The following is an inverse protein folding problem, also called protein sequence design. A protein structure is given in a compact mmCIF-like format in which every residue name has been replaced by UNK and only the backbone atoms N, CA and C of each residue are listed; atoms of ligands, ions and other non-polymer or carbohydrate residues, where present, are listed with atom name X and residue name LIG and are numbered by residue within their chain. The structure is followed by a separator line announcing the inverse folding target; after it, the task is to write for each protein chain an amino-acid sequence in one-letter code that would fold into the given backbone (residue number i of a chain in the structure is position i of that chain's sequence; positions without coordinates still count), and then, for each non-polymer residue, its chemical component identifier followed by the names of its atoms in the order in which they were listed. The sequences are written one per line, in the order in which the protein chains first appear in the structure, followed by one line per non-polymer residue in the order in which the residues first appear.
data_IF_756681783114
#
_entry.id   IF_756681783114
#
_cell.length_a   1.000
_cell.length_b   1.000
_cell.length_c   1.000
_cell.angle_alpha   90.00
_cell.angle_beta   90.00
_cell.angle_gamma   90.00
#
_symmetry.space_group_name_H-M   'P 1'
#
loop_
_entity.id
_entity.type
_entity.pdbx_description
1 polymer ?
#
# COMPACT_ATOMS: atom_id res chain seq x y z
N UNK A 1 -18.40 34.28 32.96
CA UNK A 1 -19.73 34.51 33.18
C UNK A 1 -20.72 35.07 34.14
N UNK A 2 -21.18 36.04 33.96
CA UNK A 2 -21.90 36.55 35.04
C UNK A 2 -23.13 36.54 34.65
N UNK A 3 -24.17 35.40 35.25
CA UNK A 3 -25.48 35.62 34.77
C UNK A 3 -26.52 36.44 35.31
N UNK A 4 -26.81 37.53 34.31
CA UNK A 4 -27.75 38.38 34.93
C UNK A 4 -29.10 38.08 35.20
N UNK A 5 -29.73 38.47 36.51
CA UNK A 5 -30.58 38.10 37.47
C UNK A 5 -32.18 37.86 36.16
N UNK A 6 -32.69 37.33 35.79
CA UNK A 6 -33.93 36.99 35.22
C UNK A 6 -35.43 37.74 35.95
N UNK A 7 -35.23 38.87 35.82
CA UNK A 7 -36.19 39.22 36.52
C UNK A 7 -37.50 39.18 35.98
N UNK A 8 -38.85 38.25 36.74
CA UNK A 8 -39.75 38.03 35.88
C UNK A 8 -40.85 38.96 35.85
N UNK A 9 -40.46 40.01 34.90
CA UNK A 9 -41.92 41.08 34.73
C UNK A 9 -42.88 40.02 34.39
N UNK A 10 -44.07 39.44 35.22
CA UNK A 10 -44.71 38.71 34.69
C UNK A 10 -46.01 39.78 35.07
N UNK A 11 -46.36 40.77 35.95
CA UNK A 11 -47.24 41.60 36.38
C UNK A 11 -47.51 43.08 35.97
N UNK A 12 -46.20 43.54 34.99
CA UNK A 12 -46.66 44.75 34.41
C UNK A 12 -47.80 45.18 33.46
N UNK A 13 -48.39 43.95 33.14
CA UNK A 13 -50.09 44.72 32.69
C UNK A 13 -51.07 45.01 33.55
N UNK A 14 -50.74 44.03 34.37
CA UNK A 14 -52.05 44.41 35.53
C UNK A 14 -51.96 45.50 36.37
N UNK A 15 -50.45 46.19 36.31
CA UNK A 15 -50.72 47.53 37.12
C UNK A 15 -50.75 48.76 36.45
N UNK A 16 -50.50 48.44 35.00
CA UNK A 16 -51.03 49.76 34.60
C UNK A 16 -52.50 49.38 33.95
N UNK A 17 -53.27 48.21 33.80
CA UNK A 17 -54.78 48.37 33.83
C UNK A 17 -55.22 49.01 35.30
N UNK A 18 -54.52 48.36 36.34
CA UNK A 18 -55.24 48.77 37.50
C UNK A 18 -54.42 50.67 37.74
N UNK A 19 -53.63 50.92 37.46
CA UNK A 19 -53.28 52.34 37.21
C UNK A 19 -54.43 53.36 36.31
N UNK A 20 -54.73 52.64 35.15
CA UNK A 20 -55.30 53.13 34.26
C UNK A 20 -56.96 53.16 34.97
N UNK A 21 -57.38 52.03 35.57
CA UNK A 21 -58.95 52.37 36.55
C UNK A 21 -58.85 53.19 37.67
N UNK A 22 -57.51 52.99 38.17
CA UNK A 22 -57.39 54.52 39.26
C UNK A 22 -57.85 55.27 38.96
N UNK A 23 -57.33 56.29 37.62
CA UNK A 23 -57.27 57.27 36.95
C UNK A 23 -58.46 57.50 36.81
N UNK A 24 -59.48 56.99 36.08
CA UNK A 24 -60.57 56.97 35.60
C UNK A 24 -61.80 57.02 36.28
N UNK A 25 -61.40 56.01 38.03
CA UNK A 25 -62.20 56.10 38.77
C UNK A 25 -62.19 58.18 39.97
N UNK A 26 -60.65 58.37 39.84
CA UNK A 26 -60.76 59.53 40.61
C UNK A 26 -61.48 60.91 39.52
N UNK A 27 -61.37 60.39 37.89
CA UNK A 27 -61.83 61.73 37.10
C UNK A 27 -63.43 61.77 37.56
N UNK A 28 -64.05 60.72 37.41
CA UNK A 28 -65.43 60.95 38.22
C UNK A 28 -65.58 60.95 39.51
N UNK A 29 -64.86 61.29 40.82
CA UNK A 29 -64.57 61.89 41.54
C UNK A 29 -64.87 63.56 41.94
N UNK A 30 -64.62 64.29 41.15
CA UNK A 30 -65.14 65.46 40.38
C UNK A 30 -65.28 65.95 39.45
N UNK A 31 -66.76 66.53 39.77
CA UNK A 31 -67.60 66.29 38.42
C UNK A 31 -67.25 68.17 38.21
N UNK A 32 -66.06 68.84 38.30
CA UNK A 32 -65.70 69.78 37.77
C UNK A 32 -64.59 70.12 37.43
N UNK A 33 -63.37 68.92 37.25
CA UNK A 33 -62.40 68.56 36.65
C UNK A 33 -62.17 69.32 35.16
N UNK A 34 -61.25 70.35 35.14
CA UNK A 34 -61.65 70.91 33.61
C UNK A 34 -60.79 69.80 32.39
N UNK A 35 -61.87 70.08 31.46
CA UNK A 35 -61.24 69.18 30.16
C UNK A 35 -60.07 68.86 29.71
N UNK A 36 -59.18 70.12 30.03
CA UNK A 36 -57.48 69.91 29.93
C UNK A 36 -56.80 68.86 30.55
N UNK A 37 -57.33 68.14 32.03
CA UNK A 37 -56.62 67.28 32.36
C UNK A 37 -57.19 66.27 32.27
N UNK A 38 -58.06 65.71 31.61
CA UNK A 38 -58.04 64.91 30.34
C UNK A 38 -57.56 64.20 29.21
N UNK A 39 -57.18 66.05 28.36
CA UNK A 39 -56.02 65.83 27.14
C UNK A 39 -55.07 65.29 27.51
N UNK A 40 -54.53 66.01 28.21
CA UNK A 40 -53.26 65.53 29.17
C UNK A 40 -52.75 64.00 30.14
N UNK A 41 -54.11 63.25 30.59
CA UNK A 41 -53.72 61.83 30.72
C UNK A 41 -54.36 61.39 29.17
N UNK A 42 -54.94 61.61 28.75
CA UNK A 42 -55.26 60.53 27.41
C UNK A 42 -53.45 61.11 26.22
N UNK A 43 -53.26 62.17 26.63
CA UNK A 43 -51.77 61.93 25.42
C UNK A 43 -51.01 61.56 26.55
N UNK A 44 -50.46 61.14 27.81
CA UNK A 44 -49.65 60.72 28.91
C UNK A 44 -49.65 58.87 28.34
N UNK A 45 -50.81 58.81 28.36
CA UNK A 45 -51.67 57.38 27.48
C UNK A 45 -50.57 56.56 26.39
N UNK A 46 -51.29 58.06 25.32
CA UNK A 46 -51.15 57.90 24.53
C UNK A 46 -49.21 57.31 24.23
N UNK A 47 -48.38 58.52 24.85
CA UNK A 47 -47.04 58.36 24.72
C UNK A 47 -46.37 57.21 25.28
N UNK A 48 -46.64 56.26 26.42
CA UNK A 48 -46.52 55.68 27.20
C UNK A 48 -46.62 54.09 26.44
N UNK A 49 -48.06 54.22 25.25
CA UNK A 49 -48.00 53.24 24.78
C UNK A 49 -46.99 52.79 23.76
N UNK A 50 -46.82 54.55 23.13
CA UNK A 50 -46.30 54.44 21.70
C UNK A 50 -44.47 53.74 22.15
N UNK A 51 -44.10 54.29 23.39
CA UNK A 51 -42.73 53.91 24.17
C UNK A 51 -43.04 52.79 24.25
N UNK A 52 -43.81 51.46 25.05
CA UNK A 52 -43.96 50.45 25.23
C UNK A 52 -43.70 49.70 24.05
N UNK A 53 -44.56 49.71 22.43
CA UNK A 53 -44.10 49.84 21.27
C UNK A 53 -43.06 49.67 20.85
N UNK A 54 -42.21 50.63 21.00
CA UNK A 54 -40.99 51.24 20.06
C UNK A 54 -40.00 50.05 21.09
N UNK A 55 -40.14 50.22 22.57
CA UNK A 55 -39.25 48.77 23.61
C UNK A 55 -39.87 47.27 23.29
N UNK A 56 -40.78 47.61 22.90
CA UNK A 56 -41.38 45.61 22.42
C UNK A 56 -40.19 45.51 20.93
N UNK A 57 -40.32 46.63 20.01
CA UNK A 57 -40.17 46.08 18.74
C UNK A 57 -38.46 45.68 18.48
N UNK A 58 -38.24 47.32 19.48
CA UNK A 58 -36.49 46.72 20.04
C UNK A 58 -35.99 45.48 20.44
N UNK A 59 -36.86 45.34 21.22
CA UNK A 59 -36.24 43.86 22.15
C UNK A 59 -36.68 43.02 21.03
N UNK A 60 -37.63 42.98 20.53
CA UNK A 60 -38.05 41.94 19.24
C UNK A 60 -36.37 41.65 18.17
N UNK A 61 -35.91 43.07 17.52
CA UNK A 61 -34.77 43.28 17.04
C UNK A 61 -34.15 42.93 17.45
N UNK A 62 -33.62 43.05 18.83
CA UNK A 62 -32.40 42.41 19.44
C UNK A 62 -32.38 40.97 19.02
N UNK A 63 -33.56 39.94 19.78
CA UNK A 63 -34.07 39.33 19.54
C UNK A 63 -33.54 38.44 18.64
N UNK A 64 -34.04 38.80 17.32
CA UNK A 64 -33.89 38.22 15.92
C UNK A 64 -32.30 38.67 15.71
N UNK A 65 -31.70 39.28 15.95
CA UNK A 65 -29.61 39.21 15.88
C UNK A 65 -28.89 38.41 16.67
N UNK A 66 -29.65 38.24 17.80
CA UNK A 66 -29.13 37.25 19.00
C UNK A 66 -29.18 35.78 18.21
N UNK A 67 -30.93 35.55 17.45
CA UNK A 67 -30.37 34.16 17.27
C UNK A 67 -30.15 33.89 15.96
N UNK A 68 -29.80 35.28 15.21
CA UNK A 68 -28.97 34.83 13.66
C UNK A 68 -27.54 34.40 14.34
N UNK A 69 -26.65 35.35 15.24
CA UNK A 69 -25.46 35.33 15.47
C UNK A 69 -25.48 33.39 16.78
N UNK A 70 -26.32 33.12 17.10
CA UNK A 70 -26.27 31.70 17.50
C UNK A 70 -26.61 30.79 16.50
N UNK A 71 -27.59 31.25 15.39
CA UNK A 71 -27.49 30.40 14.27
C UNK A 71 -26.17 30.40 13.26
N UNK A 72 -25.29 31.45 13.32
CA UNK A 72 -23.98 31.34 12.75
C UNK A 72 -23.04 30.61 13.66
N UNK A 73 -23.18 30.86 14.84
CA UNK A 73 -21.89 30.19 15.58
C UNK A 73 -22.52 28.58 15.47
N UNK A 74 -23.54 28.18 15.79
CA UNK A 74 -23.77 26.83 15.32
C UNK A 74 -23.55 26.63 13.69
N UNK A 75 -23.82 27.03 12.70
CA UNK A 75 -23.23 26.70 11.39
C UNK A 75 -21.59 26.33 11.28
N UNK A 76 -20.73 27.37 12.35
CA UNK A 76 -19.59 27.48 11.79
C UNK A 76 -19.02 26.62 12.60
N UNK A 77 -19.38 26.30 13.93
CA UNK A 77 -18.77 24.53 14.60
C UNK A 77 -19.03 23.32 13.81
N UNK A 78 -19.84 23.24 13.25
CA UNK A 78 -20.55 22.41 12.45
C UNK A 78 -19.37 22.00 10.98
N UNK A 79 -19.41 23.25 10.85
CA UNK A 79 -18.20 23.02 9.37
C UNK A 79 -16.80 22.93 9.83
N UNK A 80 -16.38 23.43 11.38
CA UNK A 80 -14.99 23.58 11.53
C UNK A 80 -15.07 21.68 11.78
N UNK A 81 -15.98 21.49 12.43
CA UNK A 81 -15.97 19.76 13.20
C UNK A 81 -15.88 19.06 11.58
N UNK A 82 -16.86 19.24 10.63
CA UNK A 82 -16.57 18.50 9.61
C UNK A 82 -14.96 18.64 9.10
N UNK A 83 -14.68 19.82 8.77
CA UNK A 83 -13.49 19.93 8.02
C UNK A 83 -12.40 19.25 8.80
N UNK A 84 -12.35 19.44 9.93
CA UNK A 84 -11.33 18.41 11.28
C UNK A 84 -11.81 16.92 10.89
N UNK A 85 -13.10 16.73 10.93
CA UNK A 85 -13.16 14.74 10.64
C UNK A 85 -12.45 14.79 9.45
N UNK A 86 -12.82 15.31 8.30
CA UNK A 86 -11.90 15.15 6.37
C UNK A 86 -10.58 15.45 7.09
N UNK A 87 -9.77 16.63 7.52
CA UNK A 87 -8.88 16.48 7.55
C UNK A 87 -7.78 15.46 8.08
N UNK A 88 -8.20 14.93 9.45
CA UNK A 88 -8.18 13.59 10.15
C UNK A 88 -8.36 12.11 9.30
N UNK A 89 -9.54 12.12 8.36
CA UNK A 89 -9.34 11.26 7.18
C UNK A 89 -7.99 11.07 6.58
N UNK A 90 -8.20 12.42 5.61
CA UNK A 90 -6.86 12.60 4.61
C UNK A 90 -5.44 12.21 5.40
N UNK A 91 -5.30 12.74 6.47
CA UNK A 91 -4.09 12.50 7.35
C UNK A 91 -3.78 10.85 7.25
N UNK A 92 -4.84 10.03 7.47
CA UNK A 92 -4.85 8.81 7.82
C UNK A 92 -4.76 7.67 6.24
N UNK A 93 -5.26 8.52 5.26
CA UNK A 93 -5.07 7.98 4.20
C UNK A 93 -3.97 8.15 3.02
N UNK A 94 -3.34 9.40 3.82
CA UNK A 94 -2.04 9.64 3.43
C UNK A 94 -0.85 9.02 4.08
N UNK A 95 -0.97 8.49 5.50
CA UNK A 95 -0.10 7.87 6.12
C UNK A 95 -0.10 6.44 5.50
N UNK A 96 -1.38 5.88 5.30
CA UNK A 96 -1.09 4.46 4.68
C UNK A 96 -0.90 4.18 3.22
N UNK A 97 -1.17 5.19 2.26
CA UNK A 97 -0.28 5.29 1.27
C UNK A 97 1.36 5.54 1.17
N UNK A 98 1.71 6.70 2.24
CA UNK A 98 3.37 6.26 2.26
C UNK A 98 3.81 4.95 3.05
N UNK A 99 3.25 4.51 3.75
CA UNK A 99 3.84 3.09 4.37
C UNK A 99 3.27 2.07 3.14
N UNK A 100 2.84 2.54 1.99
CA UNK A 100 2.51 1.43 1.12
C UNK A 100 3.61 1.45 0.43
N UNK A 101 3.94 2.66 -0.33
CA UNK A 101 4.68 3.54 -1.07
C UNK A 101 6.92 2.91 -0.24
N UNK A 102 6.64 3.13 0.87
CA UNK A 102 8.06 2.38 1.37
C UNK A 102 8.29 0.57 1.44
N UNK A 103 6.84 -0.03 1.58
CA UNK A 103 6.55 -1.22 1.18
C UNK A 103 7.15 -1.75 0.03
N UNK A 104 6.54 -0.83 -0.95
CA UNK A 104 6.59 -1.35 -2.53
C UNK A 104 8.55 -0.80 -3.43
N UNK A 105 8.93 0.08 -2.19
CA UNK A 105 10.55 0.78 -2.71
C UNK A 105 11.05 -0.38 -1.70
N UNK A 106 10.81 -0.94 -0.32
CA UNK A 106 11.60 -2.05 -0.28
C UNK A 106 11.42 -3.34 -0.93
N UNK A 107 10.50 -3.73 -1.57
CA UNK A 107 10.15 -5.00 -2.52
C UNK A 107 10.79 -4.23 -3.45
N UNK A 108 11.03 -3.41 -4.14
CA UNK A 108 11.91 -3.24 -5.11
C UNK A 108 13.50 -3.25 -5.33
N UNK A 109 14.03 -2.53 -3.84
CA UNK A 109 15.14 -3.19 -3.62
C UNK A 109 15.63 -4.55 -3.63
N UNK A 110 15.06 -5.39 -3.12
CA UNK A 110 14.94 -6.62 -2.70
C UNK A 110 15.38 -7.59 -4.15
N UNK A 111 14.04 -6.72 -4.92
CA UNK A 111 14.34 -7.91 -5.98
C UNK A 111 15.66 -6.91 -7.34
N UNK A 112 15.79 -6.06 -6.85
CA UNK A 112 16.86 -5.67 -7.81
C UNK A 112 18.47 -6.69 -6.72
N UNK A 113 18.26 -6.84 -6.22
CA UNK A 113 19.46 -7.51 -5.28
C UNK A 113 19.53 -8.75 -5.83
N UNK A 114 18.23 -9.45 -6.08
CA UNK A 114 17.73 -11.40 -6.41
C UNK A 114 18.19 -11.32 -8.14
N UNK A 115 18.00 -9.83 -8.58
CA UNK A 115 18.35 -9.81 -10.23
C UNK A 115 19.89 -9.68 -10.51
N UNK A 116 20.79 -9.16 -9.72
CA UNK A 116 22.25 -8.96 -9.80
C UNK A 116 22.76 -10.57 -9.02
N UNK A 117 22.14 -10.99 -8.22
CA UNK A 117 22.36 -12.80 -8.27
C UNK A 117 22.16 -13.45 -8.91
N UNK A 118 20.92 -13.34 -9.86
CA UNK A 118 20.80 -14.19 -10.96
C UNK A 118 21.95 -13.84 -12.12
N UNK A 119 21.94 -12.73 -12.08
CA UNK A 119 22.71 -12.20 -13.23
C UNK A 119 24.77 -12.67 -13.41
N UNK A 120 24.84 -13.04 -11.99
CA UNK A 120 26.26 -12.86 -11.48
C UNK A 120 26.15 -14.68 -11.51
N UNK A 121 25.27 -15.46 -11.18
CA UNK A 121 25.23 -16.38 -11.42
C UNK A 121 25.04 -17.44 -12.91
N UNK A 122 24.25 -16.77 -13.51
CA UNK A 122 24.62 -17.00 -15.23
C UNK A 122 25.63 -17.00 -15.45
N UNK A 123 26.25 -15.82 -15.14
CA UNK A 123 27.32 -15.28 -15.97
C UNK A 123 28.71 -16.70 -15.61
N UNK A 124 28.55 -16.46 -14.21
CA UNK A 124 29.49 -17.76 -13.58
C UNK A 124 29.31 -19.16 -14.49
N UNK A 125 28.05 -19.22 -14.82
CA UNK A 125 27.82 -21.12 -15.59
C UNK A 125 28.17 -20.53 -17.24
N UNK A 126 27.53 -19.80 -17.18
CA UNK A 126 28.11 -19.31 -18.86
C UNK A 126 29.44 -19.47 -19.00
N UNK A 127 30.65 -18.60 -18.08
CA UNK A 127 31.64 -18.36 -18.58
C UNK A 127 32.52 -19.95 -17.78
N UNK A 128 31.74 -20.95 -16.93
CA UNK A 128 32.31 -22.05 -16.64
C UNK A 128 31.75 -23.39 -17.62
N UNK A 129 30.46 -23.22 -18.81
CA UNK A 129 30.33 -24.09 -20.13
C UNK A 129 31.39 -23.83 -20.82
N UNK A 130 31.68 -22.55 -21.17
CA UNK A 130 32.25 -21.85 -22.37
C UNK A 130 34.18 -21.73 -22.01
N UNK A 131 34.62 -21.93 -20.82
CA UNK A 131 35.92 -22.30 -20.61
C UNK A 131 35.91 -24.09 -20.76
N UNK A 132 35.43 -24.69 -20.56
CA UNK A 132 35.45 -26.25 -20.78
C UNK A 132 35.56 -26.49 -22.21
N UNK A 133 36.55 -27.40 -23.28
CA UNK A 133 36.88 -27.64 -24.06
C UNK A 133 35.57 -29.08 -24.49
N UNK A 134 35.12 -29.47 -23.80
CA UNK A 134 34.22 -30.72 -24.34
C UNK A 134 33.05 -29.42 -24.49
N UNK A 135 32.46 -29.11 -23.47
CA UNK A 135 31.32 -28.25 -23.58
C UNK A 135 31.45 -27.29 -25.01
N UNK A 136 32.10 -26.45 -24.69
CA UNK A 136 32.21 -25.66 -25.60
C UNK A 136 32.27 -26.19 -27.38
N UNK A 137 32.96 -27.56 -27.86
CA UNK A 137 32.80 -28.29 -28.61
C UNK A 137 31.65 -28.59 -29.24
N UNK A 138 30.31 -29.52 -28.02
CA UNK A 138 29.56 -30.06 -28.34
C UNK A 138 28.25 -28.69 -28.95
N UNK A 139 28.71 -27.21 -28.11
CA UNK A 139 28.02 -26.13 -28.08
C UNK A 139 27.95 -25.61 -29.67
N UNK A 140 29.32 -25.90 -30.07
CA UNK A 140 29.77 -25.80 -31.21
C UNK A 140 28.79 -26.41 -32.58
N UNK A 141 29.15 -27.82 -32.08
CA UNK A 141 28.41 -28.28 -32.93
C UNK A 141 27.08 -28.44 -32.97
N UNK A 142 26.61 -28.05 -32.18
CA UNK A 142 24.66 -27.83 -31.64
C UNK A 142 24.36 -26.52 -32.82
N UNK A 143 25.58 -25.84 -33.43
CA UNK A 143 25.25 -24.61 -33.90
C UNK A 143 24.53 -23.39 -32.96
N UNK A 144 25.27 -23.67 -31.69
CA UNK A 144 24.80 -22.12 -30.83
C UNK A 144 26.60 -21.44 -30.73
N UNK A 145 26.00 -20.30 -31.11
CA UNK A 145 27.40 -19.44 -31.07
C UNK A 145 27.94 -18.72 -29.42
N UNK A 146 28.62 -19.11 -29.32
CA UNK A 146 29.21 -18.66 -28.05
C UNK A 146 29.92 -17.57 -28.38
N UNK A 147 29.42 -16.44 -27.78
CA UNK A 147 29.86 -14.78 -26.92
C UNK A 147 30.97 -15.14 -26.77
N UNK A 148 31.65 -14.08 -27.03
CA UNK A 148 33.17 -13.77 -26.57
C UNK A 148 33.23 -13.22 -25.22
N UNK A 149 33.69 -13.04 -24.01
CA UNK A 149 33.59 -12.40 -22.53
C UNK A 149 33.56 -10.98 -22.65
N UNK A 150 33.48 -9.82 -23.62
CA UNK A 150 32.62 -8.84 -23.62
C UNK A 150 31.68 -8.85 -24.29
N UNK A 151 30.96 -9.34 -25.57
CA UNK A 151 29.48 -9.28 -25.69
C UNK A 151 28.42 -10.10 -24.41
N UNK A 152 29.15 -11.26 -23.58
CA UNK A 152 28.94 -11.77 -22.48
C UNK A 152 28.13 -10.74 -21.12
N UNK A 153 29.23 -9.76 -21.28
CA UNK A 153 29.16 -8.91 -20.23
C UNK A 153 27.82 -7.56 -20.63
N UNK A 154 27.85 -7.57 -21.83
CA UNK A 154 26.68 -6.92 -22.53
C UNK A 154 25.25 -7.54 -22.23
N UNK A 155 25.24 -8.49 -22.27
CA UNK A 155 23.77 -9.44 -21.65
C UNK A 155 23.66 -9.00 -20.63
N UNK A 156 21.81 -8.67 -20.70
CA UNK A 156 21.24 -8.68 -19.48
C UNK A 156 21.21 -9.92 -18.80
N UNK A 157 20.65 -9.81 -17.50
CA UNK A 157 19.98 -10.97 -16.99
C UNK A 157 19.04 -11.72 -17.88
N UNK A 158 18.09 -11.57 -18.12
CA UNK A 158 17.17 -11.94 -18.62
C UNK A 158 17.77 -13.02 -20.03
N UNK A 159 18.29 -12.22 -20.76
CA UNK A 159 19.34 -12.94 -22.21
C UNK A 159 20.26 -13.64 -21.70
N UNK A 160 21.00 -13.41 -20.52
CA UNK A 160 22.11 -14.78 -20.20
C UNK A 160 21.11 -15.84 -19.65
N UNK A 161 20.13 -15.81 -18.86
CA UNK A 161 19.31 -16.74 -18.73
C UNK A 161 18.93 -17.77 -20.00
N UNK A 162 18.76 -17.10 -21.15
CA UNK A 162 17.89 -17.49 -21.87
C UNK A 162 19.15 -18.71 -22.89
N UNK A 163 20.45 -17.46 -22.58
CA UNK A 163 21.50 -18.47 -23.02
C UNK A 163 22.02 -19.72 -22.65
N UNK A 164 22.04 -19.74 -21.32
CA UNK A 164 22.38 -20.75 -20.20
C UNK A 164 21.63 -21.89 -20.74
N UNK A 165 19.80 -21.17 -20.86
CA UNK A 165 18.99 -22.63 -20.97
C UNK A 165 19.63 -23.07 -22.42
N UNK A 166 19.35 -22.04 -23.79
CA UNK A 166 20.07 -23.00 -24.66
C UNK A 166 20.74 -23.87 -24.90
N UNK A 167 22.14 -23.45 -23.97
CA UNK A 167 23.22 -23.78 -23.62
C UNK A 167 23.00 -25.32 -23.04
N UNK A 168 22.35 -25.45 -22.09
CA UNK A 168 21.54 -26.85 -21.25
C UNK A 168 21.04 -27.50 -22.04
N UNK A 169 20.31 -26.92 -22.58
CA UNK A 169 19.18 -27.73 -23.96
C UNK A 169 19.70 -28.58 -25.18
N UNK A 170 21.01 -27.97 -25.27
CA UNK A 170 21.74 -28.57 -26.80
C UNK A 170 22.75 -29.58 -26.22
N UNK A 171 23.46 -29.41 -25.10
CA UNK A 171 24.67 -30.54 -24.32
C UNK A 171 23.80 -31.20 -24.06
N UNK A 172 21.91 -31.11 -23.47
CA UNK A 172 21.63 -32.57 -23.34
C UNK A 172 21.52 -33.45 -24.64
N UNK A 173 20.80 -32.85 -25.70
CA UNK A 173 20.41 -33.35 -26.89
C UNK A 173 21.75 -33.58 -27.24
N UNK A 174 22.59 -33.55 -26.92
CA UNK A 174 24.28 -34.08 -27.52
C UNK A 174 24.48 -35.11 -27.06
N UNK A 175 24.47 -35.37 -25.74
CA UNK A 175 24.56 -36.44 -24.69
C UNK A 175 23.52 -37.36 -24.89
N UNK A 176 22.70 -37.27 -25.29
CA UNK A 176 21.38 -37.71 -25.81
C UNK A 176 21.31 -38.78 -27.04
N UNK A 177 21.93 -37.89 -28.04
CA UNK A 177 22.82 -39.38 -28.98
C UNK A 177 23.53 -39.77 -29.07
N UNK A 178 25.24 -39.38 -27.75
CA UNK A 178 25.72 -40.04 -27.52
C UNK A 178 25.41 -41.27 -26.60
N UNK A 179 24.41 -41.57 -25.68
CA UNK A 179 24.06 -42.29 -25.15
C UNK A 179 23.56 -43.33 -26.18
N UNK A 180 22.49 -43.01 -26.83
CA UNK A 180 22.13 -43.83 -27.88
C UNK A 180 23.08 -44.41 -29.12
N UNK A 181 24.09 -44.19 -29.39
CA UNK A 181 25.27 -44.27 -30.51
C UNK A 181 26.37 -45.48 -29.83
N UNK A 182 26.58 -44.85 -28.52
CA UNK A 182 28.00 -45.04 -27.90
C UNK A 182 27.87 -46.06 -26.68
N UNK A 183 26.36 -46.21 -26.18
CA UNK A 183 26.17 -46.64 -24.53
C UNK A 183 26.63 -46.10 -23.96
N UNK A 184 27.53 -44.50 -23.87
CA UNK A 184 28.49 -43.44 -23.46
C UNK A 184 28.07 -42.41 -23.00
N UNK A 185 28.54 -41.62 -22.18
CA UNK A 185 28.09 -39.65 -22.20
C UNK A 185 29.14 -39.09 -22.12
N UNK A 186 29.26 -38.74 -23.18
CA UNK A 186 30.84 -37.80 -23.60
C UNK A 186 30.63 -36.40 -23.11
N UNK A 187 29.81 -35.88 -22.66
CA UNK A 187 30.31 -34.70 -22.05
C UNK A 187 30.35 -34.84 -20.63
N UNK A 188 31.06 -34.26 -19.85
CA UNK A 188 31.11 -34.57 -18.62
C UNK A 188 30.48 -33.07 -17.72
N UNK A 189 29.52 -32.84 -18.41
CA UNK A 189 28.32 -32.24 -17.75
C UNK A 189 27.22 -33.05 -17.14
N UNK A 190 27.38 -33.42 -16.71
CA UNK A 190 26.97 -33.96 -15.49
C UNK A 190 25.73 -33.00 -14.19
N UNK A 191 24.59 -32.60 -14.66
CA UNK A 191 23.34 -32.59 -13.60
C UNK A 191 22.33 -33.39 -13.81
N UNK A 192 22.38 -34.36 -12.90
CA UNK A 192 20.84 -35.02 -13.02
C UNK A 192 19.90 -33.92 -11.98
N UNK A 193 19.41 -33.77 -11.80
CA UNK A 193 18.25 -32.77 -11.37
C UNK A 193 17.41 -33.67 -10.76
N UNK A 194 17.59 -33.87 -9.41
CA UNK A 194 17.03 -34.81 -8.63
C UNK A 194 15.66 -33.86 -7.69
N UNK A 195 14.43 -33.63 -8.57
CA UNK A 195 13.30 -32.39 -7.96
C UNK A 195 12.73 -33.70 -6.98
N UNK A 196 13.09 -33.25 -5.93
CA UNK A 196 12.47 -34.11 -4.38
C UNK A 196 10.91 -33.74 -4.49
N UNK A 197 10.38 -35.33 -4.15
CA UNK A 197 9.16 -34.96 -4.00
C UNK A 197 8.32 -34.65 -2.72
N UNK A 198 9.14 -34.20 -2.32
CA UNK A 198 8.38 -33.55 -0.70
C UNK A 198 8.80 -32.09 -0.86
N UNK A 199 7.29 -31.38 -1.37
CA UNK A 199 7.40 -29.82 -1.20
C UNK A 199 7.75 -29.17 0.20
N UNK A 200 8.39 -28.39 -0.07
CA UNK A 200 9.16 -27.43 1.33
C UNK A 200 7.55 -26.88 1.72
N UNK A 201 7.47 -25.87 2.80
CA UNK A 201 6.45 -25.50 3.17
C UNK A 201 6.05 -24.36 2.46
N UNK A 202 7.01 -23.64 1.56
CA UNK A 202 6.47 -22.58 0.90
C UNK A 202 6.13 -22.80 -0.40
N UNK A 203 5.85 -24.27 -0.92
CA UNK A 203 5.65 -24.48 -2.22
C UNK A 203 6.41 -24.80 -3.00
N UNK A 204 7.96 -24.93 -2.54
CA UNK A 204 9.35 -24.63 -3.50
C UNK A 204 9.33 -26.31 -3.68
N UNK A 205 9.80 -26.77 -4.94
CA UNK A 205 10.28 -28.26 -4.65
C UNK A 205 11.60 -28.24 -4.47
N UNK A 206 12.87 -28.64 -3.77
CA UNK A 206 13.89 -29.16 -3.55
C UNK A 206 14.69 -29.69 -4.25
N UNK A 207 15.54 -29.31 -5.61
CA UNK A 207 16.43 -29.43 -6.30
C UNK A 207 17.64 -29.94 -6.05
N UNK A 208 18.36 -31.17 -5.82
CA UNK A 208 19.37 -31.63 -5.72
C UNK A 208 20.16 -31.68 -7.16
N UNK A 209 21.37 -31.38 -7.18
CA UNK A 209 21.89 -31.16 -8.95
C UNK A 209 22.95 -32.71 -8.07
N UNK A 210 23.08 -34.00 -8.68
CA UNK A 210 23.76 -34.93 -8.76
C UNK A 210 24.45 -35.06 -10.17
N UNK A 211 25.98 -35.18 -9.29
CA UNK A 211 27.15 -35.27 -10.70
C UNK A 211 26.93 -37.42 -10.38
N UNK A 212 26.27 -37.90 -12.06
CA UNK A 212 26.41 -39.25 -11.96
C UNK A 212 28.01 -39.75 -12.72
N UNK A 213 29.04 -40.30 -11.55
CA UNK A 213 30.18 -40.54 -11.70
C UNK A 213 30.98 -41.37 -10.75
N UNK A 214 29.94 -41.40 -9.50
CA UNK A 214 30.35 -41.90 -8.24
C UNK A 214 29.57 -43.34 -8.27
N UNK A 215 28.85 -43.60 -9.10
CA UNK A 215 28.12 -45.07 -8.99
C UNK A 215 28.69 -45.84 -10.26
N UNK A 216 29.86 -45.50 -11.21
CA UNK A 216 30.17 -46.49 -11.81
C UNK A 216 31.05 -47.23 -11.24
N UNK A 217 30.97 -48.68 -10.78
CA UNK A 217 31.59 -49.36 -9.51
C UNK A 217 33.32 -49.50 -9.92
N UNK A 218 34.04 -49.57 -9.36
CA UNK A 218 34.91 -50.07 -9.18
C UNK A 218 35.00 -51.85 -9.28
N UNK A 219 34.77 -52.08 -10.54
CA UNK A 219 35.32 -53.25 -10.62
C UNK A 219 36.55 -53.78 -11.13
N UNK A 220 37.40 -53.80 -10.43
CA UNK A 220 39.10 -54.19 -10.57
C UNK A 220 38.81 -55.35 -11.12
N UNK A 221 38.35 -55.80 -11.95
CA UNK A 221 38.24 -56.78 -13.24
C UNK A 221 39.54 -57.19 -13.95
N UNK A 222 40.46 -57.23 -13.27
CA UNK A 222 41.90 -57.50 -14.37
C UNK A 222 41.61 -59.15 -14.49
N UNK A 223 41.11 -59.42 -16.08
CA UNK A 223 41.35 -60.34 -16.64
C UNK A 223 42.35 -60.27 -17.69
N UNK A 224 43.59 -60.86 -16.93
CA UNK A 224 45.12 -61.10 -17.81
C UNK A 224 44.59 -62.35 -18.42
N UNK A 225 44.15 -62.51 -19.80
CA UNK A 225 44.12 -63.28 -20.61
C UNK A 225 44.74 -62.66 -21.85
N UNK A 226 46.31 -63.42 -21.74
CA UNK A 226 47.04 -63.62 -23.11
C UNK A 226 47.25 -64.67 -23.12
N UNK A 227 46.70 -65.51 -24.35
CA UNK A 227 47.06 -66.73 -24.88
C UNK A 227 48.02 -66.92 -25.91
N UNK A 228 48.92 -67.81 -25.73
CA UNK A 228 49.33 -68.49 -26.57
C UNK A 228 51.02 -68.12 -27.47
N UNK A 229 52.08 -68.56 -27.06
CA UNK A 229 53.56 -68.11 -27.74
C UNK A 229 54.58 -69.82 -27.30
N UNK A 230 54.83 -70.31 -28.49
CA UNK A 230 55.03 -71.38 -28.56
C UNK A 230 56.38 -72.47 -27.69
N UNK A 231 56.18 -73.37 -27.69
CA UNK A 231 57.55 -74.22 -27.31
C UNK A 231 58.05 -74.35 -28.23
N UNK A 232 59.30 -74.44 -28.38
CA UNK A 232 60.36 -75.33 -29.36
C UNK A 232 61.13 -76.31 -28.36
N UNK A 233 61.08 -77.24 -29.54
CA UNK A 233 61.72 -78.78 -29.15
C UNK A 233 63.25 -78.71 -28.83
N UNK A 234 63.10 -79.26 -28.19
CA UNK A 234 64.33 -80.71 -27.88
C UNK A 234 65.75 -80.46 -28.14
N UNK A 235 66.50 -80.93 -27.18
CA UNK A 235 67.61 -81.42 -27.41
C UNK A 235 69.18 -82.10 -26.62
N UNK A 236 68.31 -83.59 -26.33
CA UNK A 236 69.78 -84.26 -25.12
C UNK A 236 71.09 -83.52 -24.06
#
# INVERSE_FOLDING_TARGET
MQTLPKLKLKRAPFALAAAGCLLFAGAHAHADAPEADYDRIAAAMREATSARLKLASQRRAAALEEAKRAQLERAYDEKISSMKSELAGLKKSNAEAAARSAALEKRLSDAAVLLAELDALCDARLRGLFSNPLSKRALEKSGIEIPGDAELKDLDAAQKCSLLRACLEALLREDSKLVSENGAVSCGIWTRLEVSDRRLEDGVYAARVVRSGAEAGVRTGAKTGLKAGAEPKGGK
#
